data_IF_214169488777
#
_entry.id   IF_214169488777
#
_cell.length_a   1.000
_cell.length_b   1.000
_cell.length_c   1.000
_cell.angle_alpha   90.00
_cell.angle_beta   90.00
_cell.angle_gamma   90.00
#
_symmetry.space_group_name_H-M   'P 1'
#
loop_
_entity.id
_entity.type
_entity.pdbx_description
1 polymer ?
#
# COMPACT_ATOMS: atom_id res chain seq x y z
N UNK A 1 -8.12 32.62 27.95
CA UNK A 1 -7.76 32.47 29.36
C UNK A 1 -8.53 31.41 30.22
N UNK A 2 -10.08 31.68 30.31
CA UNK A 2 -11.08 30.50 30.91
C UNK A 2 -11.09 29.58 30.27
N UNK A 3 -10.96 29.22 29.27
CA UNK A 3 -11.12 28.24 28.55
C UNK A 3 -10.17 26.80 28.61
N UNK A 4 -8.80 27.02 28.77
CA UNK A 4 -7.78 26.20 29.12
C UNK A 4 -8.11 26.31 30.62
N UNK A 5 -8.21 27.02 31.30
CA UNK A 5 -8.52 27.06 32.75
C UNK A 5 -9.54 25.93 33.31
N UNK A 6 -11.08 26.03 32.82
CA UNK A 6 -11.51 24.96 32.51
C UNK A 6 -11.51 23.08 32.53
N UNK A 7 -10.81 23.34 30.73
CA UNK A 7 -9.89 22.10 31.02
C UNK A 7 -9.03 21.64 31.63
N UNK A 8 -8.20 22.04 32.78
CA UNK A 8 -7.50 21.92 33.34
C UNK A 8 -8.32 21.43 34.30
N UNK A 9 -9.51 22.02 34.79
CA UNK A 9 -10.29 21.78 36.10
C UNK A 9 -10.88 20.29 36.11
N UNK A 10 -11.01 20.05 34.36
CA UNK A 10 -12.09 18.75 33.99
C UNK A 10 -10.77 17.42 33.88
N UNK A 11 -9.35 18.05 33.71
CA UNK A 11 -8.70 16.99 33.49
C UNK A 11 -8.25 16.70 35.31
N UNK A 12 -8.35 17.88 36.16
CA UNK A 12 -8.04 17.09 37.25
C UNK A 12 -9.42 16.59 38.05
N UNK A 13 -10.21 16.62 37.77
CA UNK A 13 -11.52 15.69 38.28
C UNK A 13 -11.39 14.59 37.50
N UNK A 14 -10.95 14.02 36.27
CA UNK A 14 -11.22 12.87 35.97
C UNK A 14 -9.84 12.64 34.66
N UNK A 15 -8.61 12.05 35.19
CA UNK A 15 -7.96 12.21 34.31
C UNK A 15 -7.64 10.91 33.64
N UNK A 16 -7.31 11.24 32.60
CA UNK A 16 -6.82 10.03 31.43
C UNK A 16 -5.74 9.30 32.20
N UNK A 17 -5.38 8.46 32.38
CA UNK A 17 -4.30 7.73 32.91
C UNK A 17 -4.01 6.70 31.66
N UNK A 18 -2.81 7.19 31.16
CA UNK A 18 -2.70 6.12 29.64
C UNK A 18 -0.97 6.37 29.68
N UNK A 19 -0.08 4.91 29.11
CA UNK A 19 1.13 5.43 28.47
C UNK A 19 0.82 6.22 27.71
N UNK A 20 0.34 6.27 26.53
CA UNK A 20 0.64 7.34 25.47
C UNK A 20 -0.16 8.63 25.87
N UNK A 21 -0.37 9.04 26.85
CA UNK A 21 -0.81 10.16 27.45
C UNK A 21 0.49 11.20 28.04
N UNK A 22 1.24 12.53 27.54
CA UNK A 22 2.26 13.00 28.54
C UNK A 22 1.53 14.22 28.73
N UNK A 23 1.61 14.53 29.91
CA UNK A 23 0.58 15.92 30.62
C UNK A 23 1.60 16.90 31.06
N UNK A 24 1.60 18.07 30.45
CA UNK A 24 2.62 19.02 30.26
C UNK A 24 1.84 20.33 31.28
N UNK A 25 2.39 21.78 31.79
CA UNK A 25 1.85 22.38 32.61
C UNK A 25 0.81 23.00 31.65
N UNK A 26 1.04 23.63 30.34
CA UNK A 26 0.54 24.12 29.67
C UNK A 26 -0.17 23.40 28.72
N UNK A 27 -0.15 22.42 28.32
CA UNK A 27 -0.69 21.15 27.29
C UNK A 27 -0.65 19.76 27.06
N UNK A 28 -1.45 19.14 26.62
CA UNK A 28 -1.69 17.67 26.65
C UNK A 28 -0.73 17.23 25.20
N UNK A 29 0.45 15.60 25.48
CA UNK A 29 0.94 15.82 24.50
C UNK A 29 0.32 13.67 24.27
N UNK A 30 0.16 13.91 23.36
CA UNK A 30 -0.58 12.09 22.64
C UNK A 30 0.28 11.46 21.69
N UNK A 31 1.46 10.83 22.37
CA UNK A 31 2.17 10.11 22.24
C UNK A 31 2.08 8.43 21.64
N UNK A 32 1.55 8.31 20.01
CA UNK A 32 0.86 6.95 20.01
C UNK A 32 2.07 6.31 18.72
N UNK A 33 2.18 4.71 18.81
CA UNK A 33 2.25 4.46 17.06
C UNK A 33 1.75 4.68 16.59
N UNK A 34 2.21 5.02 15.03
CA UNK A 34 1.32 5.53 14.12
C UNK A 34 0.44 4.36 13.59
N UNK A 35 -0.94 5.27 13.17
CA UNK A 35 -2.30 3.72 12.83
C UNK A 35 -2.93 5.19 12.28
N UNK A 36 -3.64 4.67 11.09
CA UNK A 36 -4.45 5.26 10.43
C UNK A 36 -5.71 5.84 11.12
N UNK A 37 -6.30 4.99 11.74
CA UNK A 37 -7.12 5.21 13.12
C UNK A 37 -7.11 6.12 14.31
N UNK A 38 -5.87 6.48 14.70
CA UNK A 38 -5.86 7.36 15.62
C UNK A 38 -5.02 8.80 14.83
N UNK A 39 -4.64 9.28 13.65
CA UNK A 39 -4.81 9.66 12.63
C UNK A 39 -5.87 10.63 12.55
N UNK A 40 -7.07 9.65 12.49
CA UNK A 40 -8.28 10.06 11.61
C UNK A 40 -8.98 10.58 12.88
N UNK A 41 -9.24 10.28 13.62
CA UNK A 41 -9.30 10.45 15.70
C UNK A 41 -9.17 12.03 15.74
N UNK A 42 -7.91 11.75 15.76
CA UNK A 42 -7.67 13.02 16.29
C UNK A 42 -7.44 14.47 15.60
N UNK A 43 -8.05 13.97 14.15
CA UNK A 43 -7.83 15.13 13.30
C UNK A 43 -9.63 15.67 13.76
N UNK A 44 -10.25 15.10 14.35
CA UNK A 44 -11.66 15.37 14.87
C UNK A 44 -11.55 16.12 16.23
N UNK A 45 -10.37 15.95 17.02
CA UNK A 45 -10.18 16.44 17.81
C UNK A 45 -9.81 17.98 17.76
N UNK A 46 -10.74 19.13 18.06
CA UNK A 46 -10.76 20.28 17.95
C UNK A 46 -8.98 21.43 18.48
N UNK A 47 -8.49 21.67 17.75
CA UNK A 47 -7.31 22.39 18.14
C UNK A 47 -5.89 21.46 18.34
N UNK A 48 -5.99 20.12 17.94
CA UNK A 48 -5.11 18.97 18.04
C UNK A 48 -4.23 19.42 16.98
N UNK A 49 -2.75 19.69 17.05
CA UNK A 49 -1.70 19.70 16.04
C UNK A 49 -0.70 18.95 16.46
N UNK A 50 -0.45 18.50 14.92
CA UNK A 50 0.52 17.53 14.71
C UNK A 50 1.83 18.05 14.56
N UNK A 51 3.45 17.41 16.19
CA UNK A 51 4.47 17.46 15.81
C UNK A 51 5.42 16.91 15.17
N UNK A 52 5.88 17.24 13.57
CA UNK A 52 6.33 16.13 12.90
C UNK A 52 7.94 15.77 13.65
N UNK A 53 8.43 16.49 14.03
CA UNK A 53 9.61 16.37 14.65
C UNK A 53 10.09 15.32 16.00
N UNK A 54 8.64 15.49 16.43
CA UNK A 54 8.89 14.94 17.74
C UNK A 54 7.82 13.71 17.78
N UNK A 55 7.14 13.66 16.48
CA UNK A 55 6.03 13.03 16.38
C UNK A 55 4.80 12.51 17.62
N UNK A 56 4.53 13.73 18.02
CA UNK A 56 3.22 13.84 18.99
C UNK A 56 2.48 14.72 18.69
N UNK A 57 1.13 14.60 18.86
CA UNK A 57 0.16 15.47 18.33
C UNK A 57 0.04 16.17 20.11
N UNK A 58 0.08 17.71 20.06
CA UNK A 58 -0.33 18.50 21.16
C UNK A 58 -1.86 18.87 20.42
N UNK A 59 -2.13 18.66 22.22
CA UNK A 59 -3.70 18.92 22.24
C UNK A 59 -4.21 19.95 23.66
N UNK A 60 -4.47 21.12 23.47
CA UNK A 60 -4.62 22.35 24.48
C UNK A 60 -5.33 21.84 25.49
N UNK A 61 -5.11 22.57 26.70
CA UNK A 61 -6.15 21.50 27.48
C UNK A 61 -8.02 22.40 27.52
N UNK A 62 -8.49 22.95 26.64
CA UNK A 62 -9.29 23.56 26.18
C UNK A 62 -10.41 22.45 25.58
N UNK A 63 -9.34 21.22 24.88
CA UNK A 63 -9.76 20.40 23.95
C UNK A 63 -9.88 19.08 24.39
N UNK A 64 -9.84 19.32 26.20
CA UNK A 64 -9.19 17.90 26.99
C UNK A 64 -10.69 16.83 27.00
N UNK A 65 -12.00 17.39 27.46
CA UNK A 65 -13.32 16.99 27.43
C UNK A 65 -13.42 15.96 26.03
N UNK A 66 -13.09 16.64 24.75
CA UNK A 66 -13.04 16.10 23.48
C UNK A 66 -12.53 15.14 22.98
N UNK A 67 -10.97 15.05 23.49
CA UNK A 67 -9.87 13.77 23.73
C UNK A 67 -10.78 12.80 24.86
N UNK A 68 -10.85 12.78 25.85
CA UNK A 68 -11.28 11.97 26.24
C UNK A 68 -12.48 11.21 26.65
N UNK A 69 -13.69 11.75 25.69
CA UNK A 69 -14.64 11.40 24.99
C UNK A 69 -14.11 10.11 23.90
N UNK A 70 -13.32 10.76 23.27
CA UNK A 70 -12.57 10.06 21.97
C UNK A 70 -11.13 9.09 22.62
N UNK A 71 -11.03 9.00 23.64
CA UNK A 71 -9.58 8.35 24.65
C UNK A 71 -9.42 6.81 23.98
N UNK A 72 -10.80 5.69 24.42
CA UNK A 72 -10.68 4.62 24.55
C UNK A 72 -10.82 4.06 22.86
N UNK A 73 -10.54 4.85 22.55
CA UNK A 73 -11.05 4.46 20.44
C UNK A 73 -9.35 4.68 19.84
N UNK A 74 -8.57 5.98 20.52
CA UNK A 74 -7.15 5.81 20.25
C UNK A 74 -6.82 4.93 20.94
N UNK A 75 -6.47 4.97 22.31
CA UNK A 75 -5.77 3.68 22.60
C UNK A 75 -5.55 2.31 22.35
N UNK A 76 -6.93 1.76 21.82
CA UNK A 76 -7.35 1.15 21.62
C UNK A 76 -6.87 0.69 19.99
N UNK A 77 -6.84 1.64 19.37
CA UNK A 77 -5.89 1.87 18.19
C UNK A 77 -4.68 2.10 17.99
N UNK A 78 -4.26 2.47 19.22
CA UNK A 78 -2.82 2.61 19.21
C UNK A 78 -2.45 1.14 20.29
N UNK A 79 -2.80 0.46 21.31
CA UNK A 79 -2.46 -0.78 21.02
C UNK A 79 -2.83 -1.77 20.00
N UNK A 80 -3.69 -1.80 19.33
CA UNK A 80 -3.48 -2.92 18.24
C UNK A 80 -2.02 -2.46 17.31
N UNK A 81 -1.74 -0.80 17.10
CA UNK A 81 -0.40 -0.39 16.47
C UNK A 81 0.75 -1.00 16.75
N UNK A 82 0.58 -1.37 18.17
CA UNK A 82 1.92 -1.60 18.68
C UNK A 82 2.74 -2.28 17.42
N UNK A 83 3.83 -2.25 17.80
CA UNK A 83 5.15 -3.12 16.96
C UNK A 83 4.81 -4.69 17.52
N UNK A 84 4.43 -4.76 18.46
CA UNK A 84 4.67 -6.12 18.93
C UNK A 84 3.31 -6.63 18.62
N UNK A 85 2.15 -5.97 19.22
CA UNK A 85 0.79 -6.92 18.42
C UNK A 85 0.77 -6.79 16.85
N UNK A 86 1.37 -5.94 16.21
CA UNK A 86 2.03 -6.23 14.90
C UNK A 86 2.33 -7.68 14.08
N UNK A 87 3.29 -7.86 15.28
CA UNK A 87 4.67 -8.73 14.94
C UNK A 87 3.71 -10.30 15.31
N UNK A 88 2.93 -10.18 16.42
CA UNK A 88 2.03 -11.62 16.92
C UNK A 88 0.86 -11.49 16.06
N UNK A 89 -0.06 -10.68 15.63
CA UNK A 89 -0.96 -11.19 14.26
C UNK A 89 0.20 -11.23 13.14
N UNK A 90 1.13 -11.05 13.12
CA UNK A 90 1.71 -11.44 11.35
C UNK A 90 2.33 -12.94 11.89
N UNK A 91 2.38 -13.23 13.24
CA UNK A 91 3.17 -14.81 13.45
C UNK A 91 1.78 -15.72 13.26
N UNK A 92 0.58 -14.64 13.97
CA UNK A 92 -0.78 -15.91 14.13
C UNK A 92 -1.26 -15.77 12.76
N UNK A 93 -0.79 -14.99 11.89
CA UNK A 93 -0.82 -15.34 10.35
C UNK A 93 -0.36 -15.89 9.59
N UNK A 94 0.84 -16.11 10.39
CA UNK A 94 1.79 -16.92 9.31
C UNK A 94 1.75 -18.17 9.27
N UNK A 95 1.78 -19.12 7.90
CA UNK A 95 1.52 -20.21 7.37
C UNK A 95 -0.22 -20.57 7.33
N UNK A 96 -1.00 -19.39 7.68
CA UNK A 96 -2.36 -19.65 6.82
C UNK A 96 -2.54 -20.08 5.41
N UNK A 97 -2.78 -20.51 4.73
CA UNK A 97 -3.42 -20.91 3.71
C UNK A 97 -2.96 -19.69 2.63
N UNK A 98 -3.64 -18.27 3.17
CA UNK A 98 -3.39 -17.03 2.97
C UNK A 98 -2.26 -16.55 2.35
N UNK A 99 -1.29 -16.71 3.12
CA UNK A 99 -0.01 -16.24 3.46
C UNK A 99 1.12 -17.66 2.65
N UNK A 100 1.05 -18.55 2.78
CA UNK A 100 1.47 -19.51 1.57
C UNK A 100 1.22 -18.98 0.85
N UNK A 101 0.53 -18.74 -0.31
CA UNK A 101 0.17 -18.54 -1.21
C UNK A 101 -0.01 -17.09 -2.04
N UNK A 102 0.06 -16.48 -0.97
CA UNK A 102 0.90 -15.06 -1.32
C UNK A 102 2.61 -15.17 -1.22
N UNK A 103 2.88 -15.65 -0.79
CA UNK A 103 4.47 -15.55 -0.98
C UNK A 103 4.98 -16.95 -1.99
N UNK A 104 4.48 -17.56 -2.63
CA UNK A 104 4.37 -18.18 -3.72
C UNK A 104 4.43 -17.42 -4.48
N UNK A 105 3.35 -16.59 -4.51
CA UNK A 105 2.89 -15.64 -5.79
C UNK A 105 4.21 -14.59 -5.97
N UNK A 106 4.30 -13.82 -4.65
CA UNK A 106 5.66 -13.20 -4.47
C UNK A 106 7.14 -13.86 -4.98
N UNK A 107 7.18 -14.87 -4.20
CA UNK A 107 8.69 -15.87 -5.11
C UNK A 107 8.26 -15.65 -6.43
N UNK A 108 7.12 -16.08 -7.38
CA UNK A 108 7.11 -15.79 -9.04
C UNK A 108 7.33 -14.83 -9.46
N UNK A 109 6.53 -13.98 -9.03
CA UNK A 109 6.65 -12.23 -9.21
C UNK A 109 8.08 -12.27 -9.53
N UNK A 110 8.70 -12.31 -8.63
CA UNK A 110 10.46 -12.35 -8.59
C UNK A 110 11.01 -13.08 -9.76
N UNK A 111 10.65 -14.08 -10.22
CA UNK A 111 11.51 -14.85 -11.45
C UNK A 111 10.99 -13.64 -12.57
N UNK A 112 10.59 -12.42 -12.66
CA UNK A 112 9.99 -12.01 -13.40
C UNK A 112 10.12 -12.78 -15.22
N UNK A 113 9.39 -14.06 -15.29
CA UNK A 113 8.28 -14.62 -16.18
C UNK A 113 7.03 -14.20 -16.10
N UNK A 114 6.80 -14.46 -17.43
CA UNK A 114 4.65 -13.97 -17.78
C UNK A 114 4.83 -15.07 -18.77
N UNK A 115 3.37 -15.59 -18.46
CA UNK A 115 3.15 -16.74 -19.46
C UNK A 115 2.71 -15.89 -20.80
N UNK A 116 3.52 -16.36 -22.26
CA UNK A 116 2.85 -15.71 -23.33
C UNK A 116 2.33 -17.00 -24.55
N UNK A 117 1.62 -16.36 -25.40
CA UNK A 117 0.97 -17.23 -26.52
C UNK A 117 2.12 -17.23 -27.69
N UNK A 118 2.73 -17.83 -27.69
CA UNK A 118 3.80 -18.02 -29.10
C UNK A 118 3.31 -17.74 -30.20
N UNK A 119 2.01 -17.63 -30.52
CA UNK A 119 1.37 -16.74 -31.57
C UNK A 119 1.10 -15.62 -31.74
N UNK A 120 0.93 -15.11 -30.79
CA UNK A 120 0.81 -13.47 -30.12
C UNK A 120 1.61 -12.78 -29.42
N UNK A 121 2.90 -12.66 -29.53
CA UNK A 121 4.11 -12.46 -29.11
C UNK A 121 4.40 -10.73 -29.08
N UNK A 122 4.37 -9.83 -27.23
CA UNK A 122 4.41 -8.42 -27.55
C UNK A 122 5.06 -8.12 -27.95
N UNK A 123 5.34 -6.71 -28.25
CA UNK A 123 6.49 -6.01 -28.77
C UNK A 123 7.68 -5.83 -28.22
N UNK A 124 8.67 -6.02 -28.24
CA UNK A 124 9.90 -6.46 -27.14
C UNK A 124 10.81 -5.00 -26.58
N UNK A 125 11.12 -4.50 -25.76
CA UNK A 125 11.50 -3.27 -25.52
C UNK A 125 10.45 -2.37 -25.47
N UNK A 126 9.13 -2.83 -25.99
CA UNK A 126 8.27 -1.67 -25.83
C UNK A 126 7.96 -1.55 -24.52
N UNK A 127 6.89 -0.99 -23.69
CA UNK A 127 6.00 -0.87 -22.08
C UNK A 127 4.68 -1.32 -23.09
N UNK A 128 4.12 -2.38 -22.33
CA UNK A 128 2.63 -3.43 -22.53
C UNK A 128 2.12 -3.35 -21.06
N UNK A 129 0.98 -3.64 -21.36
CA UNK A 129 -0.16 -4.01 -20.03
C UNK A 129 -0.27 -5.46 -20.23
N UNK A 130 -0.48 -5.87 -18.63
CA UNK A 130 -1.01 -7.65 -18.53
C UNK A 130 -1.86 -7.09 -17.64
N UNK A 131 -2.42 -8.44 -17.44
CA UNK A 131 -3.45 -8.47 -16.27
C UNK A 131 -3.14 -8.99 -15.09
N UNK A 132 -1.99 -9.12 -14.94
CA UNK A 132 -1.47 -9.22 -13.58
C UNK A 132 -0.25 -8.40 -13.00
N UNK A 133 0.11 -7.61 -13.86
CA UNK A 133 1.85 -6.90 -13.60
C UNK A 133 1.54 -5.53 -13.64
N UNK A 134 0.54 -5.07 -14.27
CA UNK A 134 0.46 -3.77 -14.71
C UNK A 134 1.50 -3.44 -16.24
N UNK A 135 2.13 -2.13 -16.41
CA UNK A 135 3.16 -2.11 -17.41
C UNK A 135 4.24 -2.82 -17.07
N UNK A 136 4.30 -3.58 -18.09
CA UNK A 136 5.95 -4.11 -18.18
C UNK A 136 6.47 -4.01 -19.37
N UNK A 137 8.16 -4.10 -19.42
CA UNK A 137 8.98 -3.99 -21.05
C UNK A 137 9.52 -5.51 -21.05
N UNK A 138 8.96 -6.52 -22.18
CA UNK A 138 9.20 -7.92 -22.98
C UNK A 138 10.52 -7.63 -22.92
N UNK A 139 11.60 -8.58 -22.48
CA UNK A 139 13.37 -8.32 -22.82
C UNK A 139 13.37 -9.80 -23.82
N UNK A 140 12.45 -10.72 -23.77
CA UNK A 140 12.13 -12.13 -24.63
C UNK A 140 12.09 -12.80 -24.20
N UNK A 141 11.82 -13.79 -24.75
CA UNK A 141 10.97 -15.02 -24.73
C UNK A 141 11.93 -16.37 -24.53
N UNK A 142 11.68 -17.13 -23.56
CA UNK A 142 13.17 -18.03 -23.43
C UNK A 142 12.68 -19.50 -24.62
N UNK A 143 11.10 -19.49 -24.78
CA UNK A 143 10.31 -20.51 -25.41
C UNK A 143 9.89 -22.17 -24.74
N UNK A 144 10.72 -21.99 -23.62
CA UNK A 144 10.45 -23.06 -22.25
C UNK A 144 8.59 -22.72 -22.15
N UNK A 145 8.09 -24.17 -22.04
CA UNK A 145 6.23 -24.21 -22.24
C UNK A 145 5.97 -23.68 -20.37
N UNK A 146 5.01 -23.47 -20.37
CA UNK A 146 4.59 -23.47 -19.00
C UNK A 146 3.97 -24.16 -18.27
N UNK A 147 4.22 -24.74 -16.82
CA UNK A 147 3.80 -25.87 -16.41
C UNK A 147 2.37 -25.16 -15.80
N UNK A 148 1.41 -26.29 -16.23
CA UNK A 148 0.09 -26.42 -15.74
C UNK A 148 -0.07 -26.20 -14.19
N UNK A 149 0.82 -26.65 -13.40
CA UNK A 149 0.32 -26.47 -11.86
C UNK A 149 0.74 -25.22 -11.86
N UNK A 150 1.30 -24.14 -12.48
CA UNK A 150 1.84 -23.02 -11.95
C UNK A 150 0.79 -22.01 -12.48
N UNK A 151 0.37 -22.44 -13.75
CA UNK A 151 -0.53 -21.58 -14.58
C UNK A 151 -1.76 -21.50 -13.42
N UNK A 152 -2.44 -22.89 -13.34
CA UNK A 152 -3.81 -22.89 -12.25
C UNK A 152 -3.48 -22.36 -11.06
N UNK A 153 -2.70 -22.11 -11.11
CA UNK A 153 -1.94 -21.74 -9.09
C UNK A 153 -1.73 -19.83 -9.02
N UNK A 154 -1.08 -19.81 -10.15
CA UNK A 154 -0.55 -18.41 -10.04
C UNK A 154 -1.00 -17.13 -11.26
N UNK A 155 -1.66 -17.77 -11.40
CA UNK A 155 -2.34 -17.23 -13.23
C UNK A 155 -3.98 -17.87 -13.66
N UNK A 156 -4.58 -18.06 -12.40
CA UNK A 156 -5.93 -18.05 -12.22
C UNK A 156 -6.66 -16.87 -13.37
N UNK A 157 -7.62 -17.45 -14.27
CA UNK A 157 -7.88 -16.63 -15.05
C UNK A 157 -7.17 -16.88 -16.86
N UNK A 158 -6.06 -16.82 -17.19
CA UNK A 158 -5.71 -16.90 -18.31
C UNK A 158 -6.63 -17.55 -19.27
N UNK A 159 -7.02 -17.75 -20.63
CA UNK A 159 -7.42 -18.18 -20.92
C UNK A 159 -7.15 -19.90 -21.49
N UNK A 160 -7.85 -21.06 -21.70
CA UNK A 160 -7.32 -21.92 -21.50
C UNK A 160 -6.96 -22.86 -22.65
N UNK A 161 -5.45 -22.45 -22.93
CA UNK A 161 -4.58 -22.65 -23.63
C UNK A 161 -3.38 -23.28 -23.10
N UNK A 162 -3.16 -24.63 -23.81
CA UNK A 162 -1.70 -25.48 -23.10
C UNK A 162 -0.65 -24.55 -23.66
N UNK A 163 -0.70 -23.97 -24.58
CA UNK A 163 0.78 -23.81 -25.51
C UNK A 163 1.80 -22.14 -25.06
N UNK A 164 1.08 -22.56 -23.79
CA UNK A 164 2.26 -20.78 -23.52
C UNK A 164 3.37 -21.04 -22.92
N UNK A 165 4.30 -20.05 -23.60
CA UNK A 165 5.53 -19.75 -23.42
C UNK A 165 6.32 -19.08 -21.97
N UNK A 166 7.12 -18.95 -21.80
CA UNK A 166 7.82 -18.34 -20.56
C UNK A 166 8.33 -17.11 -21.19
N UNK A 167 7.84 -15.90 -20.89
CA UNK A 167 8.33 -14.35 -21.19
C UNK A 167 8.73 -14.18 -20.19
N UNK A 168 10.08 -13.23 -20.42
CA UNK A 168 11.11 -12.51 -19.40
C UNK A 168 10.29 -11.00 -19.86
N UNK A 169 10.54 -10.50 -18.80
CA UNK A 169 10.16 -8.90 -18.67
C UNK A 169 10.89 -8.08 -17.40
N UNK A 170 10.79 -7.01 -17.08
CA UNK A 170 10.86 -6.33 -16.33
C UNK A 170 10.02 -4.98 -16.39
N UNK A 171 9.98 -4.30 -14.90
CA UNK A 171 9.49 -3.01 -14.92
C UNK A 171 9.63 -2.24 -16.02
N UNK A 172 8.81 -1.32 -16.33
CA UNK A 172 8.76 -0.04 -17.63
C UNK A 172 9.26 0.92 -16.20
N UNK A 173 10.53 1.74 -17.26
CA UNK A 173 10.85 2.71 -16.18
C UNK A 173 10.22 3.87 -16.61
N UNK A 174 10.12 5.18 -15.82
CA UNK A 174 9.14 6.07 -15.84
C UNK A 174 9.34 6.98 -17.20
N UNK A 175 10.21 6.75 -18.12
CA UNK A 175 10.92 7.73 -18.89
C UNK A 175 10.02 7.10 -20.43
N UNK A 176 10.49 5.28 -20.51
CA UNK A 176 9.59 4.34 -21.52
C UNK A 176 8.16 4.96 -21.27
N UNK A 177 7.42 4.89 -20.06
CA UNK A 177 6.36 4.99 -20.02
C UNK A 177 5.39 6.68 -20.43
N UNK A 178 6.82 7.44 -20.75
CA UNK A 178 6.30 8.92 -21.13
C UNK A 178 6.50 9.24 -22.53
N UNK A 179 7.83 8.85 -23.02
CA UNK A 179 7.67 8.03 -24.60
C UNK A 179 6.55 7.17 -24.97
N UNK A 180 6.20 6.42 -24.41
CA UNK A 180 5.04 5.20 -25.02
C UNK A 180 4.12 6.38 -25.11
N UNK A 181 3.79 5.92 -26.67
CA UNK A 181 2.12 6.34 -27.20
C UNK A 181 1.25 5.75 -26.66
N UNK A 182 -0.03 5.52 -26.17
CA UNK A 182 -1.32 5.17 -26.09
C UNK A 182 -1.98 4.70 -26.87
N UNK A 183 -2.83 3.38 -26.95
CA UNK A 183 -3.59 2.71 -27.58
C UNK A 183 -4.59 3.68 -28.34
N UNK A 184 -5.16 4.00 -29.81
CA UNK A 184 -6.28 5.15 -30.18
C UNK A 184 -7.51 4.16 -30.29
N UNK A 185 -7.39 3.09 -29.53
CA UNK A 185 -9.07 2.12 -29.59
C UNK A 185 -8.92 1.88 -28.20
N UNK A 186 -9.82 1.18 -27.57
CA UNK A 186 -10.04 0.96 -26.38
C UNK A 186 -9.94 -0.62 -26.49
N UNK A 187 -8.88 -1.24 -26.02
CA UNK A 187 -8.68 -2.83 -26.15
C UNK A 187 -9.60 -3.68 -25.47
N UNK A 188 -10.69 -4.54 -25.59
CA UNK A 188 -11.58 -5.40 -25.18
C UNK A 188 -9.93 -6.46 -24.46
N UNK A 189 -10.57 -6.74 -22.97
CA UNK A 189 -9.16 -7.14 -22.61
C UNK A 189 -9.20 -8.65 -23.01
N UNK A 190 -10.88 -8.68 -22.85
CA UNK A 190 -10.98 -10.46 -23.70
C UNK A 190 -10.41 -11.33 -23.29
N UNK A 191 -9.63 -12.36 -24.00
CA UNK A 191 -9.00 -13.19 -24.16
C UNK A 191 -7.22 -12.93 -24.09
N UNK A 192 -7.16 -11.86 -24.15
CA UNK A 192 -5.74 -11.10 -24.41
C UNK A 192 -4.55 -10.68 -23.30
N UNK A 193 -3.60 -11.47 -23.15
CA UNK A 193 -2.87 -11.75 -22.43
C UNK A 193 -1.54 -10.59 -21.85
N UNK A 194 -1.75 -9.59 -23.28
CA UNK A 194 -1.46 -8.49 -23.04
C UNK A 194 -2.02 -7.77 -24.24
N UNK A 195 -1.61 -6.36 -23.79
CA UNK A 195 -2.18 -4.84 -24.57
C UNK A 195 -1.46 -3.87 -24.72
N UNK A 196 -1.47 -2.52 -25.52
CA UNK A 196 -0.85 -1.94 -25.88
C UNK A 196 -1.82 -0.76 -25.01
N UNK A 197 -0.77 0.06 -23.84
CA UNK A 197 -1.30 0.77 -23.14
C UNK A 197 -2.42 1.64 -23.57
N UNK A 198 -3.46 1.74 -22.40
CA UNK A 198 -4.36 3.09 -23.12
C UNK A 198 -3.64 4.57 -22.23
N UNK A 199 -4.39 5.80 -22.78
CA UNK A 199 -3.71 6.82 -21.83
C UNK A 199 -4.26 6.86 -20.03
N UNK A 200 -5.24 6.25 -19.94
CA UNK A 200 -5.42 5.75 -18.70
C UNK A 200 -4.89 4.89 -17.66
N UNK A 201 -4.23 3.84 -18.56
CA UNK A 201 -3.28 2.64 -18.04
C UNK A 201 -2.01 3.41 -17.93
N UNK A 202 -1.87 4.33 -18.71
CA UNK A 202 -0.16 4.91 -18.88
C UNK A 202 -0.16 6.02 -17.49
N UNK A 203 -1.46 6.99 -17.14
CA UNK A 203 -1.60 7.38 -16.23
C UNK A 203 -1.38 6.99 -14.72
N UNK A 204 -2.00 5.52 -14.66
CA UNK A 204 -1.59 4.86 -13.48
C UNK A 204 -0.36 3.92 -13.15
N UNK A 205 0.50 3.76 -14.24
CA UNK A 205 1.40 3.44 -14.35
C UNK A 205 2.60 4.40 -14.34
N UNK A 206 2.44 5.56 -14.62
CA UNK A 206 3.18 7.14 -14.80
C UNK A 206 2.96 7.31 -13.12
N UNK A 207 2.20 7.11 -12.67
CA UNK A 207 1.80 7.26 -11.28
C UNK A 207 2.65 7.07 -9.87
N UNK A 208 2.50 5.56 -10.53
CA UNK A 208 3.00 4.48 -9.73
C UNK A 208 4.72 5.00 -9.88
N UNK A 209 4.95 4.80 -10.74
CA UNK A 209 6.75 4.96 -11.04
C UNK A 209 7.30 6.01 -10.70
N UNK A 210 6.98 7.34 -10.48
CA UNK A 210 7.44 8.87 -9.91
C UNK A 210 7.27 8.67 -8.40
N UNK A 211 6.37 7.33 -7.76
CA UNK A 211 6.30 7.24 -6.80
C UNK A 211 7.73 5.97 -5.98
N UNK A 212 7.71 5.66 -6.63
CA UNK A 212 8.90 4.31 -6.70
C UNK A 212 10.32 5.23 -6.73
N UNK A 213 10.25 6.30 -7.88
CA UNK A 213 12.10 7.16 -7.87
C UNK A 213 11.86 8.03 -6.92
N UNK A 214 10.86 8.56 -6.44
CA UNK A 214 10.89 9.10 -5.23
C UNK A 214 11.34 8.34 -3.72
N UNK A 215 11.23 7.43 -3.53
CA UNK A 215 11.54 6.62 -2.72
C UNK A 215 13.01 5.96 -2.86
N UNK A 216 13.40 5.80 -4.12
CA UNK A 216 14.81 5.35 -4.37
C UNK A 216 15.39 6.53 -3.95
N UNK A 217 14.84 7.96 -4.36
CA UNK A 217 15.94 9.02 -4.06
C UNK A 217 15.88 9.44 -2.51
N UNK A 218 15.29 9.01 -1.69
CA UNK A 218 15.25 9.07 0.01
C UNK A 218 16.18 8.04 0.76
N UNK A 219 16.61 7.61 0.27
CA UNK A 219 17.52 6.19 0.64
C UNK A 219 18.63 6.58 0.32
#
# INVERSE_FOLDING_TARGET
>A
MHADSRGRDAYAFDPIVSKYLLVHQDRLEVQTPYSRSVVMVMRDVPFASWEPDRRVWTVPYRSYEQLHRRWAEIEAAAIRSEPEARKQRAAQRRGAPQDVASRARATERRRRRYPLDPNDLPPLGRPVMTRGYGAVVFIGCDGEPVDGDILGSQYAGFPDHHDYVWGRWRPATLDELIKTWPSRTETEIGDALWWQPTLDDLRVARKAARGLERRRRRV
#
